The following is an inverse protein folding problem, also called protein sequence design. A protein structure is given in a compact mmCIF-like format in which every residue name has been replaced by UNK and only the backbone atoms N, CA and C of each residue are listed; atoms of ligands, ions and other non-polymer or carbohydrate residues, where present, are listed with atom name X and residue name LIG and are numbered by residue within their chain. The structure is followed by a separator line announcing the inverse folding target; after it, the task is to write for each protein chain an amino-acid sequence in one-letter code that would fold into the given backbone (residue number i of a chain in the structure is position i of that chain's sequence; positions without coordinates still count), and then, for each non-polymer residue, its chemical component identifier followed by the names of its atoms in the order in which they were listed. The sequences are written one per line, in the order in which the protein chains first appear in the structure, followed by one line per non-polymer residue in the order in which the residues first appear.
data_IF_261737596372
#
_entry.id   IF_261737596372
#
_cell.length_a   1.000
_cell.length_b   1.000
_cell.length_c   1.000
_cell.angle_alpha   90.00
_cell.angle_beta   90.00
_cell.angle_gamma   90.00
#
_symmetry.space_group_name_H-M   'P 1'
#
loop_
_entity.id
_entity.type
_entity.pdbx_description
1 polymer ?
#
# COMPACT_ATOMS: atom_id res chain seq x y z
N UNK A 1 -5.68 10.03 6.16
CA UNK A 1 -6.75 8.55 5.87
C UNK A 1 -6.49 7.50 7.13
N UNK A 2 -7.62 6.79 7.21
CA UNK A 2 -7.40 5.42 8.01
C UNK A 2 -8.16 4.17 7.21
N UNK A 3 -7.24 3.60 6.88
CA UNK A 3 -7.64 1.97 6.34
C UNK A 3 -7.50 1.27 7.69
N UNK A 4 -8.40 0.05 7.51
CA UNK A 4 -8.74 -1.38 8.70
C UNK A 4 -7.85 -2.07 7.41
N UNK A 5 -6.87 -3.02 8.29
CA UNK A 5 -6.35 -3.84 7.61
C UNK A 5 -7.31 -4.73 7.22
N UNK A 6 -8.58 -5.26 7.46
CA UNK A 6 -9.19 -5.96 6.74
C UNK A 6 -10.08 -5.53 5.31
N UNK A 7 -9.86 -4.41 5.40
CA UNK A 7 -10.17 -3.62 4.26
C UNK A 7 -9.51 -3.07 3.10
N UNK A 8 -7.76 -3.60 3.79
CA UNK A 8 -6.78 -3.16 2.86
C UNK A 8 -6.47 -4.30 1.72
N UNK A 9 -7.27 -4.41 0.32
CA UNK A 9 -6.75 -5.10 -0.52
C UNK A 9 -5.48 -5.57 -1.54
N UNK A 10 -4.87 -4.33 -1.65
CA UNK A 10 -3.64 -4.04 -2.45
C UNK A 10 -2.59 -3.16 -1.89
N UNK A 11 -1.31 -3.78 -2.36
CA UNK A 11 -0.40 -2.18 -1.92
C UNK A 11 0.15 -2.56 -3.20
N UNK A 12 0.79 -1.29 -4.04
CA UNK A 12 0.95 -1.61 -5.70
C UNK A 12 2.53 -0.35 -5.26
N UNK A 13 3.47 -0.80 -5.61
CA UNK A 13 4.54 -0.01 -5.48
C UNK A 13 4.64 0.55 -7.32
N UNK A 14 4.67 2.00 -7.15
CA UNK A 14 4.93 2.83 -8.83
C UNK A 14 5.59 3.51 -8.92
N UNK A 15 6.15 4.04 -9.55
CA UNK A 15 6.67 5.07 -10.28
C UNK A 15 6.51 6.15 -11.34
N UNK A 16 6.71 7.18 -11.89
CA UNK A 16 6.49 7.99 -13.12
C UNK A 16 7.44 7.29 -14.06
N UNK A 17 6.42 6.80 -15.31
CA UNK A 17 7.17 6.85 -16.66
C UNK A 17 8.61 7.91 -17.33
N UNK A 18 8.10 8.46 -17.24
CA UNK A 18 8.77 9.65 -17.95
C UNK A 18 10.13 10.38 -16.57
N UNK A 19 9.59 10.32 -15.16
CA UNK A 19 10.89 10.24 -14.43
C UNK A 19 10.72 9.12 -12.68
N UNK A 20 11.50 8.53 -13.37
CA UNK A 20 11.84 7.24 -12.26
C UNK A 20 11.77 7.63 -10.81
N UNK A 21 12.80 9.07 -10.48
CA UNK A 21 12.89 9.47 -9.32
C UNK A 21 11.10 9.86 -8.68
N UNK A 22 10.06 9.86 -9.29
CA UNK A 22 9.08 10.22 -8.68
C UNK A 22 8.52 8.98 -8.44
N UNK A 23 8.73 8.17 -6.96
CA UNK A 23 7.84 7.06 -6.68
C UNK A 23 6.63 7.57 -6.09
N UNK A 24 5.75 6.48 -6.32
CA UNK A 24 4.43 6.57 -5.72
C UNK A 24 4.12 4.83 -4.85
N UNK A 25 3.48 4.83 -4.03
CA UNK A 25 2.45 3.66 -3.42
C UNK A 25 0.89 3.67 -3.36
N UNK A 26 0.65 2.70 -4.62
CA UNK A 26 -0.71 2.96 -4.71
C UNK A 26 -1.43 1.38 -3.41
N UNK A 27 -2.36 2.41 -2.84
CA UNK A 27 -2.74 1.39 -1.83
C UNK A 27 -4.56 1.21 -2.36
N UNK A 28 -4.97 0.21 -2.14
CA UNK A 28 -6.53 -0.03 -3.14
C UNK A 28 -7.05 -1.23 -1.59
N UNK A 29 -8.28 -0.26 -1.60
CA UNK A 29 -9.05 -0.75 -0.09
C UNK A 29 -9.61 -2.06 -0.76
N UNK A 30 -11.23 -2.42 0.03
CA UNK A 30 -12.28 -3.88 -0.83
C UNK A 30 -12.73 -3.43 -1.22
N UNK A 31 -13.42 -2.16 -0.96
CA UNK A 31 -14.25 -1.64 -1.92
C UNK A 31 -13.95 -0.24 -3.21
N UNK A 32 -12.50 -0.81 -3.62
CA UNK A 32 -12.16 -0.14 -4.46
C UNK A 32 -11.45 1.41 -4.55
N UNK A 33 -11.61 2.02 -3.13
CA UNK A 33 -11.21 3.27 -3.02
C UNK A 33 -9.85 2.86 -3.42
N UNK A 34 -8.89 3.86 -4.20
CA UNK A 34 -7.73 3.68 -4.72
C UNK A 34 -7.21 4.95 -4.23
N UNK A 35 -5.73 5.34 -3.05
CA UNK A 35 -4.95 5.95 -2.87
C UNK A 35 -3.94 6.09 -3.04
N UNK A 36 -3.26 7.21 -3.57
CA UNK A 36 -1.80 7.65 -4.28
C UNK A 36 -0.92 7.90 -3.01
N UNK A 37 -0.19 7.93 -2.40
CA UNK A 37 0.91 8.07 -1.61
C UNK A 37 2.72 8.71 -2.26
N UNK A 38 3.23 9.43 -2.49
CA UNK A 38 4.05 10.22 -2.53
C UNK A 38 5.04 10.87 -1.23
N UNK A 39 6.33 11.54 -1.85
CA UNK A 39 7.14 12.22 -0.81
C UNK A 39 7.46 11.76 0.49
N UNK A 40 7.63 9.86 0.03
CA UNK A 40 8.89 8.86 0.88
C UNK A 40 9.90 9.40 1.08
N UNK A 41 10.67 9.64 2.22
CA UNK A 41 11.79 9.85 2.66
C UNK A 41 12.92 8.78 2.27
N UNK A 42 12.16 7.36 2.47
CA UNK A 42 12.88 5.73 2.33
C UNK A 42 11.63 5.05 1.41
N UNK A 43 11.77 4.93 0.58
CA UNK A 43 10.64 4.61 -0.66
C UNK A 43 10.33 3.00 -0.22
N UNK A 44 11.51 2.44 -0.35
CA UNK A 44 11.54 0.91 -0.38
C UNK A 44 11.29 0.07 0.97
N UNK A 45 11.76 0.82 1.88
CA UNK A 45 11.63 0.85 3.28
C UNK A 45 9.41 0.66 3.95
N UNK A 46 8.72 2.01 3.30
CA UNK A 46 7.88 2.28 3.38
C UNK A 46 6.95 1.34 2.61
N UNK A 47 7.00 0.84 1.45
CA UNK A 47 6.62 -0.20 0.68
C UNK A 47 6.54 -1.50 1.83
N UNK A 48 7.86 -1.50 1.90
CA UNK A 48 7.97 -3.14 2.79
C UNK A 48 7.21 -3.37 4.04
N UNK A 49 7.01 -2.05 4.46
CA UNK A 49 6.57 -1.82 5.92
C UNK A 49 4.25 -2.51 5.58
N UNK A 50 4.25 -1.76 4.58
CA UNK A 50 2.76 -1.74 3.93
C UNK A 50 2.52 -2.81 3.17
N UNK A 51 3.19 -3.74 2.75
CA UNK A 51 3.28 -4.85 2.35
C UNK A 51 3.06 -5.99 3.42
N UNK A 52 3.51 -5.56 4.37
CA UNK A 52 3.84 -6.83 5.89
C UNK A 52 2.36 -6.45 6.51
N UNK A 53 1.43 -5.09 6.19
CA UNK A 53 0.60 -4.82 6.83
C UNK A 53 -0.72 -5.81 6.31
N UNK A 54 -0.22 -5.38 5.03
CA UNK A 54 -1.63 -6.23 3.89
C UNK A 54 -1.24 -7.45 4.35
N UNK A 55 -0.40 -7.87 4.35
CA UNK A 55 0.26 -9.59 4.88
C UNK A 55 -0.67 -9.98 6.16
N UNK A 56 -0.03 -8.99 7.71
CA UNK A 56 -0.85 -9.24 8.58
C UNK A 56 -2.33 -9.16 8.19
N UNK A 57 -3.24 -8.60 7.61
CA UNK A 57 -4.31 -8.14 7.61
C UNK A 57 -5.40 -9.17 7.00
N UNK A 58 -4.61 -10.17 5.65
CA UNK A 58 -4.83 -11.23 4.87
C UNK A 58 -4.59 -12.55 6.21
N UNK A 59 -4.13 -12.49 6.94
CA UNK A 59 -3.61 -13.18 8.02
C UNK A 59 -5.11 -13.43 9.10
N UNK A 60 -5.13 -11.92 9.69
CA UNK A 60 -6.41 -11.89 10.92
C UNK A 60 -7.70 -12.37 9.80
N UNK A 61 -8.30 -12.07 9.01
CA UNK A 61 -9.24 -12.15 8.13
C UNK A 61 -9.25 -14.22 8.01
N UNK A 62 -8.23 -14.62 7.85
CA UNK A 62 -8.01 -16.28 7.70
C UNK A 62 -8.36 -16.94 9.55
N UNK A 63 -8.58 -16.61 9.94
CA UNK A 63 -8.46 -17.01 11.16
C UNK A 63 -9.90 -16.58 12.12
N UNK A 64 -10.91 -15.43 11.27
CA UNK A 64 -12.13 -15.09 11.78
C UNK A 64 -13.49 -16.06 11.38
#
# INVERSE_FOLDING_TARGET
VVIPLHELKAVNPSCNNANPAEKYIQVISVDNHEFWFMGFLNYDTAVGFLQDALQTGKVILSEA
#
